data_IF_713842787756
#
_entry.id   IF_713842787756
#
_cell.length_a   1.000
_cell.length_b   1.000
_cell.length_c   1.000
_cell.angle_alpha   90.00
_cell.angle_beta   90.00
_cell.angle_gamma   90.00
#
_symmetry.space_group_name_H-M   'P 1'
#
loop_
_entity.id
_entity.type
_entity.pdbx_description
1 polymer ?
#
# COMPACT_ATOMS: atom_id res chain seq x y z
N UNK A 1 3.38 -0.26 -5.81
CA UNK A 1 4.15 -0.49 -4.57
C UNK A 1 3.55 -1.84 -4.29
N UNK A 2 3.59 -2.87 -3.23
CA UNK A 2 3.08 -3.93 -2.82
C UNK A 2 3.42 -5.04 -3.71
N UNK A 3 2.52 -5.87 -3.87
CA UNK A 3 2.67 -7.42 -4.20
C UNK A 3 2.95 -7.09 -5.98
N UNK A 4 4.35 -7.85 -5.87
CA UNK A 4 4.82 -7.98 -7.37
C UNK A 4 4.09 -8.73 -8.11
N UNK A 5 3.72 -7.38 -9.04
CA UNK A 5 2.88 -8.57 -10.53
C UNK A 5 1.51 -8.60 -10.68
N UNK A 6 0.87 -8.09 -9.59
CA UNK A 6 -0.58 -8.37 -9.25
C UNK A 6 -1.23 -7.14 -10.03
N UNK A 7 -1.15 -6.20 -9.69
CA UNK A 7 -1.91 -5.66 -10.95
C UNK A 7 -1.39 -6.11 -12.77
N UNK A 8 -0.42 -6.71 -13.07
CA UNK A 8 -0.30 -7.19 -14.22
C UNK A 8 -1.27 -8.66 -14.41
N UNK A 9 -1.48 -9.36 -13.73
CA UNK A 9 -2.14 -10.33 -13.21
C UNK A 9 -3.46 -9.87 -13.45
N UNK A 10 -4.22 -9.05 -13.07
CA UNK A 10 -5.53 -8.39 -12.65
C UNK A 10 -6.02 -7.36 -13.86
N UNK A 11 -5.10 -7.91 -14.92
CA UNK A 11 -5.06 -6.59 -16.12
C UNK A 11 -6.30 -6.82 -17.21
N UNK A 12 -7.14 -8.15 -16.96
CA UNK A 12 -8.15 -8.29 -17.90
C UNK A 12 -9.42 -7.33 -17.12
N UNK A 13 -9.63 -7.11 -15.94
CA UNK A 13 -10.94 -6.29 -15.25
C UNK A 13 -10.14 -4.90 -15.07
N UNK A 14 -9.12 -4.64 -15.57
CA UNK A 14 -8.76 -3.04 -15.63
C UNK A 14 -9.57 -2.05 -16.11
N UNK A 15 -10.60 -1.57 -15.92
CA UNK A 15 -11.20 -0.38 -16.43
C UNK A 15 -10.62 1.14 -17.09
N UNK A 16 -10.22 1.78 -17.80
CA UNK A 16 -9.97 3.09 -17.70
C UNK A 16 -11.21 3.79 -17.68
N UNK A 17 -11.46 4.85 -16.43
CA UNK A 17 -12.43 5.13 -15.94
C UNK A 17 -11.90 7.01 -15.99
N UNK A 18 -13.21 7.63 -16.40
CA UNK A 18 -12.37 9.18 -16.25
C UNK A 18 -13.23 9.86 -14.89
N UNK A 19 -12.39 10.51 -14.14
CA UNK A 19 -13.13 11.30 -12.63
C UNK A 19 -14.34 11.53 -12.72
N UNK A 20 -14.64 12.04 -13.49
CA UNK A 20 -16.25 12.53 -13.54
C UNK A 20 -17.30 11.30 -13.40
N UNK A 21 -16.59 10.17 -13.69
CA UNK A 21 -17.77 9.22 -13.13
C UNK A 21 -17.82 8.55 -11.28
N UNK A 22 -17.08 9.25 -11.34
CA UNK A 22 -17.16 9.55 -9.70
C UNK A 22 -17.28 10.17 -8.32
N UNK A 23 -18.20 11.89 -9.77
CA UNK A 23 -18.83 12.78 -9.13
C UNK A 23 -20.08 12.22 -7.78
N UNK A 24 -19.50 13.02 -7.24
CA UNK A 24 -20.23 12.95 -5.61
C UNK A 24 -19.82 11.91 -4.60
N UNK A 25 -18.49 11.53 -5.23
CA UNK A 25 -18.25 9.80 -4.09
C UNK A 25 -17.12 11.05 -3.40
N UNK A 26 -16.73 10.01 -2.17
CA UNK A 26 -15.64 10.18 -1.59
C UNK A 26 -14.72 9.48 -1.79
N UNK A 27 -13.19 9.68 -2.34
CA UNK A 27 -12.25 8.81 -2.64
C UNK A 27 -11.19 8.94 -1.40
N UNK A 28 -10.75 8.19 -0.57
CA UNK A 28 -9.50 8.20 0.27
C UNK A 28 -8.61 8.00 -0.76
N UNK A 29 -7.42 9.40 -0.54
CA UNK A 29 -6.24 9.49 -1.49
C UNK A 29 -4.81 9.11 -0.26
N UNK A 30 -4.20 7.97 -0.93
CA UNK A 30 -2.69 7.66 -0.40
C UNK A 30 -2.27 8.82 -0.85
N UNK A 31 -2.01 9.61 0.72
CA UNK A 31 -0.58 10.77 0.40
C UNK A 31 0.29 10.52 -0.22
N UNK A 32 1.13 9.39 0.20
CA UNK A 32 2.01 9.21 0.61
C UNK A 32 2.51 8.81 -0.99
N UNK A 33 2.05 8.09 -1.95
CA UNK A 33 1.80 7.53 -3.73
C UNK A 33 2.23 9.17 -4.36
N UNK A 34 1.44 10.28 -3.46
CA UNK A 34 1.65 12.09 -4.37
C UNK A 34 3.05 12.60 -4.13
N UNK A 35 3.20 12.41 -2.39
CA UNK A 35 4.92 12.68 -1.96
C UNK A 35 5.59 12.44 -2.85
N UNK A 36 5.45 11.16 -2.58
CA UNK A 36 6.84 10.52 -3.38
C UNK A 36 6.93 11.00 -5.21
N UNK A 37 5.72 10.63 -5.52
CA UNK A 37 5.53 10.88 -7.15
C UNK A 37 6.25 12.79 -7.31
N UNK A 38 5.55 13.24 -6.26
CA UNK A 38 6.26 14.60 -6.40
C UNK A 38 7.83 15.50 -5.89
N UNK A 39 7.93 14.37 -5.54
CA UNK A 39 9.84 14.03 -4.97
C UNK A 39 10.42 13.93 -6.68
N UNK A 40 9.99 13.54 -7.49
CA UNK A 40 10.65 13.34 -8.33
C UNK A 40 10.59 14.75 -9.54
N UNK A 41 9.84 15.68 -9.10
CA UNK A 41 9.72 16.95 -9.37
C UNK A 41 10.91 18.07 -8.77
N UNK A 42 11.64 18.09 -7.66
CA UNK A 42 12.56 17.89 -7.16
C UNK A 42 13.54 17.58 -6.22
N UNK A 43 13.67 16.24 -7.20
CA UNK A 43 14.73 15.39 -6.04
C UNK A 43 15.97 15.99 -5.63
N UNK A 44 16.83 16.37 -7.14
CA UNK A 44 18.19 17.40 -6.81
C UNK A 44 18.01 18.45 -5.73
N UNK A 45 16.92 19.17 -5.38
CA UNK A 45 16.81 19.88 -4.08
C UNK A 45 16.83 19.76 -2.96
N UNK A 46 16.09 18.69 -3.06
CA UNK A 46 15.81 18.19 -1.95
C UNK A 46 17.15 16.97 -1.13
N UNK A 47 17.73 16.43 -2.21
CA UNK A 47 18.92 15.27 -1.69
C UNK A 47 20.39 16.26 -1.65
N UNK A 48 19.89 17.79 -1.84
CA UNK A 48 21.11 18.85 -1.46
C UNK A 48 21.07 19.73 -0.64
N UNK A 49 19.11 19.50 0.12
CA UNK A 49 19.34 20.19 1.22
C UNK A 49 18.71 21.20 0.54
N UNK A 50 18.31 21.94 -0.29
CA UNK A 50 17.50 23.30 -0.49
C UNK A 50 16.39 23.32 -0.74
N UNK A 51 16.05 23.94 0.03
CA UNK A 51 14.12 24.16 0.61
C UNK A 51 13.79 24.31 -0.96
N UNK A 52 12.38 23.74 -0.84
CA UNK A 52 11.60 23.46 -1.71
C UNK A 52 10.11 22.90 -1.92
N UNK A 53 8.91 23.38 -2.25
CA UNK A 53 7.61 22.87 -1.64
C UNK A 53 6.95 22.28 -3.16
N UNK A 54 7.52 22.14 -4.23
CA UNK A 54 7.04 21.22 -5.53
C UNK A 54 6.31 19.87 -5.29
N UNK A 55 6.99 19.41 -4.48
CA UNK A 55 6.00 18.32 -4.35
C UNK A 55 4.50 18.42 -3.22
N UNK A 56 4.51 19.33 -2.72
CA UNK A 56 3.41 19.70 -1.89
C UNK A 56 2.50 20.31 -3.60
N UNK A 57 2.75 21.46 -4.00
CA UNK A 57 2.53 21.82 -5.23
C UNK A 57 1.68 20.77 -6.22
N UNK A 58 2.43 19.46 -6.01
CA UNK A 58 2.34 18.14 -7.16
C UNK A 58 1.05 17.67 -6.80
N UNK A 59 1.21 17.23 -5.29
CA UNK A 59 -0.04 16.75 -4.70
C UNK A 59 -1.57 17.27 -4.45
N UNK A 60 -1.43 18.90 -4.25
CA UNK A 60 -2.51 19.98 -4.38
C UNK A 60 -3.31 20.23 -5.71
N UNK A 61 -2.29 20.12 -6.62
CA UNK A 61 -2.98 20.27 -8.09
C UNK A 61 -3.78 19.10 -8.36
N UNK A 62 -3.61 17.73 -8.19
CA UNK A 62 -4.38 16.63 -7.82
C UNK A 62 -5.55 16.52 -6.88
N UNK A 63 -5.64 17.03 -6.00
CA UNK A 63 -6.37 17.31 -5.15
C UNK A 63 -7.60 18.03 -6.11
N UNK A 64 -7.01 19.69 -6.24
CA UNK A 64 -7.95 20.57 -7.16
C UNK A 64 -8.62 19.54 -8.31
N UNK A 65 -7.95 18.89 -8.61
CA UNK A 65 -8.74 17.79 -10.18
C UNK A 65 -9.53 17.27 -9.53
N UNK A 66 -9.58 16.63 -8.33
CA UNK A 66 -10.63 15.59 -7.80
C UNK A 66 -11.82 16.12 -7.74
N UNK A 67 -11.65 17.38 -6.93
CA UNK A 67 -12.79 18.88 -6.68
C UNK A 67 -13.30 19.36 -7.93
N UNK A 68 -12.74 19.51 -8.67
CA UNK A 68 -13.01 20.22 -9.96
C UNK A 68 -14.19 19.15 -10.65
N UNK A 69 -13.72 17.78 -10.61
CA UNK A 69 -14.38 17.14 -11.04
C UNK A 69 -15.37 16.47 -9.91
N UNK A 70 -16.07 17.14 -9.08
CA UNK A 70 -16.76 17.02 -8.00
C UNK A 70 -16.70 15.60 -7.33
N UNK A 71 -15.51 15.09 -7.23
CA UNK A 71 -15.13 13.61 -5.89
C UNK A 71 -14.46 14.89 -5.09
N UNK A 72 -15.07 14.21 -3.83
CA UNK A 72 -14.59 14.33 -2.28
C UNK A 72 -13.23 13.65 -1.77
N UNK A 73 -12.42 14.40 -1.54
CA UNK A 73 -10.72 13.89 -1.46
C UNK A 73 -10.62 13.70 -0.02
N UNK A 74 -10.46 12.49 0.43
CA UNK A 74 -10.30 11.96 1.79
C UNK A 74 -8.72 11.53 2.16
N UNK A 75 -7.96 12.44 2.52
CA UNK A 75 -6.17 12.32 2.40
C UNK A 75 -6.16 11.21 3.56
N UNK A 76 -5.48 10.02 3.40
CA UNK A 76 -4.64 9.49 4.35
C UNK A 76 -3.24 9.31 4.17
N UNK A 77 -2.71 9.66 5.45
CA UNK A 77 -0.89 9.66 5.88
C UNK A 77 -0.58 8.18 6.33
N UNK A 78 0.41 8.02 6.11
CA UNK A 78 0.77 6.80 6.85
C UNK A 78 1.36 7.53 8.04
N UNK A 79 1.41 6.96 9.41
CA UNK A 79 1.96 7.26 10.46
C UNK A 79 2.88 7.15 11.03
N UNK A 80 3.13 5.59 12.05
CA UNK A 80 4.25 5.23 13.13
C UNK A 80 5.06 4.02 12.40
N UNK A 81 6.36 3.67 12.87
CA UNK A 81 6.52 2.41 12.01
C UNK A 81 5.85 1.20 12.61
N UNK A 82 5.42 0.37 11.73
CA UNK A 82 5.07 -0.93 11.88
C UNK A 82 5.95 -2.26 11.86
N UNK A 83 5.98 -2.48 13.00
CA UNK A 83 7.38 -4.39 13.41
C UNK A 83 7.11 -4.86 12.34
N UNK A 84 6.04 -5.21 11.39
CA UNK A 84 5.76 -6.70 10.89
C UNK A 84 6.59 -5.53 9.27
N UNK A 85 6.86 -4.70 9.21
CA UNK A 85 7.31 -4.08 7.92
C UNK A 85 8.87 -3.57 8.34
N UNK A 86 9.49 -3.72 9.34
CA UNK A 86 10.99 -3.53 9.72
C UNK A 86 12.24 -3.90 8.55
N UNK A 87 11.64 -4.98 8.24
CA UNK A 87 13.24 -5.66 7.51
C UNK A 87 12.98 -4.99 6.11
N UNK A 88 11.42 -4.34 5.41
CA UNK A 88 11.09 -4.03 4.17
C UNK A 88 11.68 -2.24 4.59
N UNK A 89 11.55 -1.82 5.58
CA UNK A 89 12.31 -0.65 5.23
C UNK A 89 13.59 -0.41 6.09
N UNK A 90 14.12 -1.14 6.38
CA UNK A 90 15.69 -1.35 6.60
C UNK A 90 15.84 -1.46 5.16
N UNK A 91 15.44 -2.26 4.15
CA UNK A 91 15.97 -2.72 2.70
C UNK A 91 15.88 -1.14 2.16
N UNK A 92 14.47 -0.34 2.24
CA UNK A 92 14.87 0.69 1.68
C UNK A 92 15.33 1.87 1.74
N UNK A 93 15.90 1.95 3.42
CA UNK A 93 16.87 2.83 3.64
C UNK A 93 18.09 2.90 2.95
N UNK A 94 18.86 1.03 3.10
CA UNK A 94 19.87 1.04 2.64
C UNK A 94 20.13 1.30 1.33
N UNK A 95 19.10 0.95 -0.17
CA UNK A 95 19.00 1.25 -1.31
C UNK A 95 18.58 2.57 -1.27
N UNK A 96 18.44 3.76 -0.23
CA UNK A 96 18.65 5.31 -0.60
C UNK A 96 20.06 5.83 -0.33
N UNK A 97 20.28 4.96 0.88
CA UNK A 97 21.45 5.64 1.11
C UNK A 97 22.41 4.84 -0.16
N UNK A 98 22.63 3.77 -0.69
CA UNK A 98 23.34 3.45 -1.91
C UNK A 98 23.15 4.27 -3.11
N UNK A 99 21.82 4.60 -3.62
CA UNK A 99 21.50 5.53 -4.87
C UNK A 99 22.06 7.14 -4.39
N UNK A 100 22.28 7.30 -2.72
CA UNK A 100 22.98 8.61 -2.64
C UNK A 100 23.94 9.02 -3.21
N UNK A 101 25.29 7.97 -2.37
CA UNK A 101 26.61 7.92 -2.27
C UNK A 101 26.21 7.66 -4.27
N UNK A 102 26.07 6.88 -5.19
CA UNK A 102 26.28 7.26 -6.48
C UNK A 102 25.59 8.22 -7.03
N UNK A 103 24.70 9.29 -6.57
CA UNK A 103 24.49 9.94 -7.34
C UNK A 103 25.90 11.37 -6.86
N UNK A 104 26.18 11.44 -5.76
CA UNK A 104 27.24 12.08 -5.41
C UNK A 104 28.17 12.05 -6.05
N UNK A 105 28.51 10.70 -6.53
CA UNK A 105 30.46 10.20 -6.98
C UNK A 105 29.59 10.95 -8.47
N UNK A 106 28.56 10.72 -9.28
CA UNK A 106 28.30 11.15 -11.04
C UNK A 106 28.42 12.10 -10.89
N UNK A 107 27.60 13.37 -9.63
CA UNK A 107 27.80 14.63 -9.44
C UNK A 107 29.20 15.59 -9.58
N UNK A 108 30.14 14.70 -8.63
CA UNK A 108 31.69 14.71 -8.65
C UNK A 108 32.35 14.77 -9.70
N UNK A 109 31.68 13.45 -11.45
CA UNK A 109 32.21 13.65 -12.52
C UNK A 109 31.59 14.64 -13.10
N UNK A 110 30.67 15.67 -13.08
CA UNK A 110 30.20 16.17 -13.77
C UNK A 110 28.74 15.77 -14.72
N UNK A 111 28.66 14.58 -14.45
CA UNK A 111 27.38 14.11 -14.81
C UNK A 111 26.20 14.10 -14.30
N UNK A 112 25.72 15.13 -14.38
CA UNK A 112 24.44 15.71 -13.90
C UNK A 112 23.24 14.61 -14.04
N UNK A 113 22.83 14.70 -15.88
CA UNK A 113 21.80 14.37 -15.77
C UNK A 113 21.49 12.90 -15.06
N UNK A 114 23.10 12.06 -15.23
CA UNK A 114 22.62 10.58 -14.67
C UNK A 114 22.63 10.53 -13.16
N UNK A 115 23.09 11.67 -12.25
CA UNK A 115 22.62 12.18 -11.15
C UNK A 115 21.57 12.10 -10.44
N UNK A 116 20.71 12.55 -11.38
CA UNK A 116 19.32 13.26 -10.92
C UNK A 116 18.48 12.28 -11.07
N UNK A 117 18.42 11.05 -11.98
CA UNK A 117 18.12 9.33 -11.64
C UNK A 117 18.54 9.08 -10.35
N UNK A 118 19.09 8.85 -9.91
CA UNK A 118 19.95 8.28 -8.46
C UNK A 118 19.32 9.09 -7.48
N UNK A 119 19.61 10.79 -7.71
CA UNK A 119 18.95 11.15 -6.43
C UNK A 119 17.31 11.54 -6.17
N UNK A 120 16.63 10.92 -7.50
CA UNK A 120 14.81 10.47 -7.76
C UNK A 120 14.86 9.60 -6.52
N UNK A 121 15.71 8.63 -6.14
CA UNK A 121 15.66 7.68 -5.94
C UNK A 121 16.11 6.86 -4.38
N UNK A 122 16.44 8.24 -3.88
CA UNK A 122 16.96 8.08 -2.54
C UNK A 122 16.39 9.20 -1.76
N UNK A 123 15.97 9.92 -1.58
CA UNK A 123 14.77 10.92 -1.53
C UNK A 123 13.95 10.24 -0.67
N UNK A 124 13.48 10.54 0.77
CA UNK A 124 12.55 10.16 1.48
C UNK A 124 11.41 11.09 1.97
N UNK A 125 10.20 10.43 2.26
CA UNK A 125 9.19 11.39 2.51
C UNK A 125 9.24 11.47 4.00
N UNK A 126 9.67 12.81 4.06
CA UNK A 126 9.82 13.08 5.84
C UNK A 126 8.48 13.06 6.50
N UNK A 127 8.15 12.94 7.33
CA UNK A 127 7.04 13.67 8.45
C UNK A 127 7.06 15.37 8.22
N UNK A 128 7.94 16.13 7.89
CA UNK A 128 8.07 17.60 7.92
C UNK A 128 7.70 17.59 6.74
N UNK A 129 7.38 16.97 5.39
CA UNK A 129 7.39 16.67 4.38
C UNK A 129 5.13 16.68 4.56
N UNK A 130 4.87 15.63 4.71
CA UNK A 130 4.09 15.09 4.94
C UNK A 130 3.17 16.41 5.62
N UNK A 131 3.96 17.10 7.13
CA UNK A 131 3.36 17.73 7.05
C UNK A 131 2.81 19.03 6.51
N UNK A 132 3.97 19.94 5.96
CA UNK A 132 3.55 20.58 4.95
C UNK A 132 2.37 20.68 3.97
N UNK A 133 2.24 19.45 3.59
CA UNK A 133 1.06 18.84 2.26
C UNK A 133 -0.01 18.83 3.56
N UNK A 134 -0.23 18.42 4.70
CA UNK A 134 -1.25 18.73 5.71
C UNK A 134 -1.45 20.25 5.68
N UNK A 135 -0.60 21.37 6.20
CA UNK A 135 -1.31 22.58 6.02
C UNK A 135 -1.82 22.96 5.00
N UNK A 136 -1.45 22.76 3.70
CA UNK A 136 -2.24 22.99 2.26
C UNK A 136 -3.49 22.31 2.48
N UNK A 137 -3.67 21.19 2.80
CA UNK A 137 -4.49 20.68 2.97
C UNK A 137 -5.75 21.61 3.55
N UNK A 138 -5.53 21.46 5.09
CA UNK A 138 -6.52 22.43 6.02
C UNK A 138 -6.90 23.91 5.67
N UNK A 139 -5.70 24.57 4.70
CA UNK A 139 -5.93 25.91 4.03
C UNK A 139 -6.85 26.04 3.00
N UNK A 140 -7.07 24.75 2.56
CA UNK A 140 -8.32 24.58 1.33
C UNK A 140 -9.39 23.47 2.07
N UNK A 141 -9.21 23.55 3.51
CA UNK A 141 -10.91 22.89 4.11
C UNK A 141 -10.74 21.16 3.28
N UNK A 142 -9.53 20.26 3.07
CA UNK A 142 -9.72 19.32 2.66
C UNK A 142 -9.52 17.96 3.98
N UNK A 143 -10.68 17.25 4.10
CA UNK A 143 -10.45 16.10 5.22
C UNK A 143 -9.28 15.46 4.92
N UNK A 144 -8.72 15.02 6.02
CA UNK A 144 -7.78 14.00 6.29
C UNK A 144 -7.72 13.64 7.57
N UNK A 145 -6.96 12.20 7.64
CA UNK A 145 -6.12 11.72 8.59
C UNK A 145 -4.82 11.25 8.28
N UNK A 146 -4.42 11.17 9.85
CA UNK A 146 -2.84 9.90 9.82
C UNK A 146 -3.23 8.66 10.01
N UNK A 147 -2.89 7.82 9.96
CA UNK A 147 -2.59 6.45 10.23
C UNK A 147 -2.50 5.88 11.34
N UNK A 148 -2.50 5.42 12.66
CA UNK A 148 -1.38 5.50 13.48
C UNK A 148 -0.64 3.96 13.02
N UNK A 149 -0.75 3.76 12.20
CA UNK A 149 0.80 2.98 11.03
C UNK A 149 0.68 2.99 9.64
N UNK A 150 -0.14 1.83 9.05
CA UNK A 150 -0.06 2.25 7.42
C UNK A 150 -1.27 2.78 6.82
N UNK A 151 -1.12 4.25 6.05
CA UNK A 151 -2.24 4.39 5.10
C UNK A 151 -2.94 3.06 4.34
N UNK A 152 -2.70 2.10 4.24
CA UNK A 152 -3.23 0.79 3.33
C UNK A 152 -4.30 0.20 4.03
N UNK A 153 -4.32 -0.22 5.58
CA UNK A 153 -5.31 -0.36 6.26
C UNK A 153 -6.07 0.45 6.78
N UNK A 154 -5.76 1.50 7.28
CA UNK A 154 -6.17 2.82 7.19
C UNK A 154 -7.40 3.51 6.16
N UNK A 155 -7.12 3.40 5.23
CA UNK A 155 -8.06 3.23 4.12
C UNK A 155 -8.54 2.11 3.59
N UNK A 156 -8.46 1.00 3.96
CA UNK A 156 -9.62 -0.05 3.86
C UNK A 156 -10.13 -0.33 5.14
N UNK A 157 -9.73 0.13 6.06
CA UNK A 157 -10.85 0.96 7.30
C UNK A 157 -12.03 1.31 6.74
N UNK A 158 -11.38 2.38 6.68
CA UNK A 158 -12.58 3.86 5.84
C UNK A 158 -13.41 3.65 5.01
N UNK A 159 -13.27 2.89 4.20
CA UNK A 159 -14.01 2.30 2.69
C UNK A 159 -15.15 1.16 3.43
N UNK A 160 -14.57 0.26 4.19
CA UNK A 160 -15.68 -0.65 5.35
C UNK A 160 -16.65 -0.40 5.78
N UNK A 161 -16.16 0.93 6.46
CA UNK A 161 -17.32 1.73 7.57
C UNK A 161 -18.32 2.33 6.89
N UNK A 162 -17.62 2.77 5.11
CA UNK A 162 -18.70 3.56 4.03
C UNK A 162 -18.35 4.74 4.49
N UNK A 163 -17.27 5.29 4.68
CA UNK A 163 -16.91 6.64 4.94
C UNK A 163 -16.38 7.31 3.83
N UNK A 164 -15.69 6.65 2.99
CA UNK A 164 -15.42 6.74 1.28
C UNK A 164 -15.56 5.37 0.45
N UNK A 165 -15.82 5.40 -0.59
CA UNK A 165 -16.58 5.31 -1.64
C UNK A 165 -15.56 4.39 -2.55
N UNK A 166 -14.21 4.30 -2.33
CA UNK A 166 -13.40 4.40 -2.85
C UNK A 166 -11.69 5.02 -2.62
N UNK A 167 -11.17 4.20 -3.20
CA UNK A 167 -9.48 4.29 -2.46
C UNK A 167 -8.66 4.99 -4.25
N UNK A 168 -7.87 6.17 -4.25
CA UNK A 168 -6.78 6.01 -5.00
C UNK A 168 -5.64 5.56 -4.44
N UNK A 169 -4.61 4.63 -5.05
CA UNK A 169 -3.06 4.66 -4.85
C UNK A 169 -2.75 3.91 -5.93
N UNK A 170 -0.99 3.90 -5.94
CA UNK A 170 -0.66 3.02 -6.34
C UNK A 170 0.06 1.36 -5.88
N UNK A 171 -0.59 1.53 -5.08
CA UNK A 171 0.68 -0.03 -4.04
C UNK A 171 -1.32 -0.82 -4.21
N UNK A 172 -0.50 -2.40 -4.92
CA UNK A 172 -1.66 -3.23 -4.79
C UNK A 172 -2.47 -3.85 -3.43
N UNK A 173 -1.35 -3.42 -2.89
CA UNK A 173 -1.43 -3.90 -1.09
C UNK A 173 -3.85 -4.02 -0.94
N UNK A 174 -3.98 -3.17 -1.24
CA UNK A 174 -4.89 -2.21 -0.81
C UNK A 174 -6.24 -3.58 -1.40
N UNK A 175 -5.66 -4.35 -2.80
CA UNK A 175 -6.64 -5.67 -3.66
C UNK A 175 -6.52 -6.47 -2.29
N UNK A 176 -5.98 -6.81 -1.53
CA UNK A 176 -5.18 -7.97 -0.51
C UNK A 176 -6.22 -7.57 0.67
N UNK A 177 -6.16 -6.54 1.31
CA UNK A 177 -6.90 -5.95 2.14
C UNK A 177 -8.09 -6.07 2.05
N UNK A 178 -9.24 -6.57 1.18
CA UNK A 178 -9.99 -6.45 0.63
C UNK A 178 -10.70 -5.41 0.30
N UNK A 179 -10.27 -3.98 0.16
CA UNK A 179 -11.14 -2.85 -0.84
C UNK A 179 -11.97 -3.46 -1.90
N UNK A 180 -12.77 -2.65 -1.87
CA UNK A 180 -13.87 -3.17 -3.11
C UNK A 180 -13.32 -2.24 -4.06
N UNK A 181 -13.03 -1.00 -4.03
CA UNK A 181 -13.25 -0.07 -5.13
C UNK A 181 -11.65 0.79 -5.23
N UNK A 182 -10.56 0.40 -6.08
CA UNK A 182 -9.44 0.97 -6.05
C UNK A 182 -9.18 1.32 -7.71
N UNK A 183 -8.85 2.61 -7.33
CA UNK A 183 -8.58 3.36 -8.67
C UNK A 183 -6.51 3.77 -8.67
N UNK A 184 -5.92 3.21 -9.83
CA UNK A 184 -4.78 3.13 -9.68
C UNK A 184 -4.49 3.98 -11.14
N UNK A 185 -3.11 4.58 -10.97
CA UNK A 185 -2.72 4.76 -12.33
C UNK A 185 -3.10 6.14 -12.48
N UNK A 186 -3.32 7.35 -11.70
CA UNK A 186 -3.77 8.46 -12.08
C UNK A 186 -3.41 9.38 -12.88
N UNK A 187 -3.84 9.74 -13.87
CA UNK A 187 -3.52 10.59 -15.07
C UNK A 187 -4.27 11.70 -14.79
N UNK A 188 -2.93 13.02 -14.89
CA UNK A 188 -3.56 14.13 -14.71
C UNK A 188 -4.10 15.04 -15.37
N UNK A 189 -2.96 14.43 -17.17
CA UNK A 189 -3.51 15.05 -18.43
C UNK A 189 -4.99 15.06 -18.83
N UNK A 190 -5.17 13.25 -18.90
CA UNK A 190 -6.45 13.05 -19.26
C UNK A 190 -7.49 12.87 -18.41
N UNK A 191 -7.31 13.14 -17.03
CA UNK A 191 -8.18 12.98 -15.68
C UNK A 191 -8.73 11.38 -15.62
N UNK A 192 -7.84 10.31 -16.09
CA UNK A 192 -8.52 9.49 -15.98
C UNK A 192 -7.53 8.24 -14.93
N UNK A 193 -7.97 7.69 -14.74
CA UNK A 193 -7.36 6.13 -13.47
C UNK A 193 -7.86 4.82 -14.33
N UNK A 194 -7.18 3.76 -13.56
CA UNK A 194 -7.34 2.23 -14.08
C UNK A 194 -8.12 1.91 -12.87
N UNK A 195 -9.34 1.75 -12.69
CA UNK A 195 -10.17 1.55 -11.74
C UNK A 195 -10.00 -0.05 -12.63
N UNK A 196 -10.12 -0.77 -10.81
CA UNK A 196 -10.36 -2.48 -10.28
C UNK A 196 -11.87 -2.23 -9.41
N UNK A 197 -12.93 -2.96 -9.58
CA UNK A 197 -13.77 -3.10 -8.74
C UNK A 197 -13.43 -4.94 -7.88
N UNK A 198 -13.39 -4.97 -6.63
CA UNK A 198 -13.52 -6.64 -5.98
C UNK A 198 -14.70 -7.63 -6.61
N UNK A 199 -15.64 -6.67 -7.47
CA UNK A 199 -16.98 -7.76 -7.54
C UNK A 199 -16.25 -8.65 -8.83
N UNK A 200 -15.83 -7.76 -9.75
CA UNK A 200 -15.04 -8.25 -10.94
C UNK A 200 -14.22 -9.46 -10.87
N UNK A 201 -13.51 -9.67 -9.64
CA UNK A 201 -12.48 -11.29 -9.46
C UNK A 201 -12.83 -11.84 -10.43
N UNK A 202 -14.08 -12.51 -10.10
CA UNK A 202 -14.81 -13.63 -10.59
C UNK A 202 -14.31 -14.11 -12.06
N UNK A 203 -14.66 -13.10 -12.68
CA UNK A 203 -13.95 -12.27 -13.86
C UNK A 203 -12.54 -12.91 -14.86
N UNK A 204 -11.67 -12.34 -13.54
CA UNK A 204 -10.70 -12.77 -14.17
C UNK A 204 -10.57 -14.62 -14.73
N UNK A 205 -10.09 -14.68 -15.89
CA UNK A 205 -10.06 -16.12 -16.61
C UNK A 205 -8.62 -16.31 -17.24
N UNK A 206 -8.59 -17.55 -17.15
CA UNK A 206 -6.87 -18.02 -17.55
C UNK A 206 -6.81 -18.14 -19.01
N UNK A 207 -7.02 -16.34 -19.85
CA UNK A 207 -6.38 -16.24 -20.78
C UNK A 207 -5.00 -16.36 -21.13
N UNK A 208 -4.09 -16.80 -21.94
CA UNK A 208 -2.52 -16.56 -22.30
C UNK A 208 -1.68 -17.16 -21.27
N UNK A 209 -2.44 -18.30 -20.21
CA UNK A 209 -1.18 -19.12 -19.30
C UNK A 209 -1.31 -17.75 -18.17
N UNK A 210 -2.25 -17.21 -17.89
CA UNK A 210 -2.93 -16.55 -16.96
C UNK A 210 -3.47 -17.49 -15.77
N UNK A 211 -3.91 -16.71 -14.79
CA UNK A 211 -4.70 -17.48 -13.91
C UNK A 211 -5.99 -17.40 -13.80
N UNK A 212 -6.79 -17.90 -12.99
CA UNK A 212 -8.46 -17.58 -12.75
C UNK A 212 -9.14 -17.49 -11.67
N UNK A 213 -9.84 -16.42 -10.97
CA UNK A 213 -9.92 -16.40 -9.94
C UNK A 213 -11.48 -16.61 -9.60
N UNK A 214 -11.95 -17.73 -10.99
CA UNK A 214 -13.75 -17.23 -10.74
C UNK A 214 -13.92 -19.00 -9.89
N UNK A 215 -14.75 -18.27 -8.63
CA UNK A 215 -14.82 -19.53 -7.32
C UNK A 215 -14.00 -18.77 -6.23
N UNK A 216 -12.72 -18.48 -6.14
CA UNK A 216 -11.71 -17.73 -5.22
C UNK A 216 -12.12 -17.04 -4.08
N UNK A 217 -12.30 -17.44 -3.05
CA UNK A 217 -12.15 -16.56 -1.90
C UNK A 217 -11.40 -15.49 -1.59
N UNK A 218 -11.97 -14.55 -0.81
CA UNK A 218 -10.73 -13.98 -0.11
C UNK A 218 -9.67 -13.89 0.52
N UNK A 219 -10.15 -15.07 1.06
CA UNK A 219 -9.12 -15.61 2.30
C UNK A 219 -7.95 -16.79 1.02
N UNK A 220 -8.39 -16.87 -0.14
CA UNK A 220 -7.34 -17.87 -0.64
C UNK A 220 -6.60 -16.64 -1.86
N UNK A 221 -7.11 -15.51 -2.23
CA UNK A 221 -6.72 -14.42 -3.23
C UNK A 221 -5.84 -13.46 -2.01
N UNK A 222 -5.81 -14.00 -0.72
CA UNK A 222 -4.81 -13.20 0.11
C UNK A 222 -3.85 -13.81 0.68
N UNK A 223 -4.07 -15.86 0.58
CA UNK A 223 -2.94 -16.61 0.59
C UNK A 223 -2.35 -16.65 -0.56
N UNK A 224 -2.32 -16.54 -1.40
CA UNK A 224 -1.82 -16.16 -3.10
C UNK A 224 -0.54 -15.08 -2.92
N UNK A 225 -1.47 -13.73 -2.26
CA UNK A 225 -0.82 -13.11 -2.35
C UNK A 225 0.66 -12.41 -1.32
N UNK A 226 0.49 -13.22 -0.08
CA UNK A 226 1.31 -13.34 0.86
C UNK A 226 2.02 -14.41 0.37
N UNK A 227 1.99 -15.50 -0.12
CA UNK A 227 2.69 -16.65 -0.45
C UNK A 227 3.85 -15.85 -2.05
N UNK A 228 3.09 -15.11 -2.47
CA UNK A 228 3.86 -14.84 -3.54
C UNK A 228 4.91 -13.59 -3.43
N UNK A 229 4.72 -13.12 -1.98
CA UNK A 229 5.70 -12.19 -0.99
C UNK A 229 5.10 -10.60 -1.34
N UNK A 230 5.10 -10.33 -0.20
CA UNK A 230 4.34 -9.16 0.43
C UNK A 230 5.58 -8.63 1.45
N UNK A 231 5.28 -7.67 1.40
CA UNK A 231 6.07 -5.92 2.50
C UNK A 231 6.37 -7.06 3.82
N UNK A 232 5.62 -7.54 4.54
CA UNK A 232 5.41 -8.39 5.93
C UNK A 232 5.91 -9.73 5.52
N UNK A 233 6.39 -10.59 5.24
CA UNK A 233 6.56 -12.18 4.10
C UNK A 233 7.34 -11.90 2.89
N UNK A 234 8.64 -12.32 2.98
CA UNK A 234 9.22 -12.42 1.89
C UNK A 234 8.66 -14.17 1.02
N UNK A 235 8.84 -14.26 -0.32
CA UNK A 235 8.29 -15.48 -0.70
C UNK A 235 8.66 -16.61 -0.50
N UNK A 236 8.29 -17.72 -0.80
CA UNK A 236 9.57 -18.82 -0.80
C UNK A 236 10.32 -18.82 -2.55
N UNK A 237 11.49 -18.77 -2.70
CA UNK A 237 12.05 -18.92 -3.54
C UNK A 237 11.35 -19.88 -4.59
N UNK A 238 11.20 -19.40 -5.83
CA UNK A 238 10.70 -19.90 -7.09
C UNK A 238 9.04 -20.16 -6.86
N UNK A 239 8.30 -19.19 -5.79
CA UNK A 239 6.94 -18.95 -5.76
C UNK A 239 6.46 -17.74 -5.80
N UNK A 240 5.79 -17.35 -7.14
CA UNK A 240 5.45 -16.05 -7.42
C UNK A 240 4.22 -16.68 -7.73
N UNK A 241 3.26 -15.39 -7.44
CA UNK A 241 1.41 -15.35 -7.80
C UNK A 241 1.10 -16.48 -8.86
N UNK A 242 1.44 -16.73 -9.67
CA UNK A 242 1.12 -18.68 -10.90
C UNK A 242 1.40 -19.55 -9.68
N UNK A 243 2.34 -19.48 -9.40
CA UNK A 243 2.93 -20.85 -8.82
C UNK A 243 2.20 -20.44 -7.38
N UNK A 244 1.92 -19.67 -6.69
CA UNK A 244 0.71 -19.57 -5.52
C UNK A 244 -0.51 -19.95 -5.82
N UNK A 245 -0.93 -19.84 -6.87
CA UNK A 245 -2.41 -20.20 -7.15
C UNK A 245 -2.65 -21.78 -7.40
N UNK A 246 -2.04 -22.04 -8.21
CA UNK A 246 -1.70 -23.60 -9.11
C UNK A 246 -1.69 -24.59 -7.22
N UNK A 247 -0.35 -23.84 -6.24
CA UNK A 247 -0.26 -24.88 -5.08
C UNK A 247 -1.73 -24.42 -3.98
N UNK A 248 -1.93 -23.43 -4.14
CA UNK A 248 -3.45 -23.28 -3.12
C UNK A 248 -5.25 -24.29 -4.18
N UNK A 249 -4.44 -24.42 -5.56
CA UNK A 249 -6.06 -25.15 -5.93
C UNK A 249 -5.70 -26.23 -6.07
N UNK A 250 -4.19 -26.90 -5.86
CA UNK A 250 -3.76 -28.07 -5.49
C UNK A 250 -3.55 -28.47 -3.89
N UNK A 251 -3.66 -27.97 -3.28
CA UNK A 251 -3.67 -28.20 -1.86
C UNK A 251 -4.66 -27.11 -0.91
N UNK A 252 -5.22 -27.98 -0.25
CA UNK A 252 -6.71 -27.32 0.23
C UNK A 252 -6.23 -26.42 1.43
N UNK A 253 -5.15 -25.78 2.13
CA UNK A 253 -4.60 -24.93 3.04
C UNK A 253 -3.18 -24.52 2.67
N UNK A 254 -3.14 -23.49 2.74
CA UNK A 254 -1.30 -22.74 3.02
C UNK A 254 -0.81 -24.07 3.43
N UNK A 255 -0.51 -24.81 4.88
CA UNK A 255 0.17 -25.38 5.43
C UNK A 255 0.13 -26.95 4.88
N UNK A 256 -1.13 -27.21 3.99
CA UNK A 256 -0.62 -28.55 3.04
C UNK A 256 0.11 -28.16 1.71
N UNK A 257 -0.06 -26.74 1.40
CA UNK A 257 0.95 -26.36 0.39
C UNK A 257 2.19 -25.82 0.69
N UNK A 258 2.63 -25.99 2.00
CA UNK A 258 3.97 -25.80 2.35
C UNK A 258 4.84 -27.10 2.60
N UNK A 259 4.08 -27.76 3.19
CA UNK A 259 4.18 -29.45 3.32
C UNK A 259 4.69 -29.80 2.07
N UNK A 260 3.88 -29.68 0.96
CA UNK A 260 4.01 -30.82 -0.30
C UNK A 260 5.44 -29.95 -0.32
N UNK A 261 5.39 -28.73 -0.90
CA UNK A 261 6.62 -27.90 -1.34
C UNK A 261 8.05 -28.81 -0.28
N UNK A 262 7.96 -28.81 0.62
CA UNK A 262 8.82 -29.19 1.84
C UNK A 262 9.07 -31.11 1.64
N UNK A 263 8.35 -31.80 1.07
CA UNK A 263 8.42 -32.94 0.32
C UNK A 263 8.72 -33.13 -0.85
N UNK A 264 8.32 -31.89 -2.07
CA UNK A 264 9.05 -31.81 -3.20
C UNK A 264 10.64 -31.75 -3.16
N UNK A 265 11.44 -31.23 -2.07
CA UNK A 265 12.28 -31.26 -1.94
C UNK A 265 12.92 -30.19 -3.20
N UNK A 266 12.27 -29.43 -3.87
CA UNK A 266 13.02 -28.25 -4.79
C UNK A 266 12.89 -27.21 -4.72
N UNK A 267 12.52 -26.87 -3.77
CA UNK A 267 11.97 -24.88 -3.35
C UNK A 267 12.51 -25.20 -1.87
N UNK A 268 13.94 -24.77 -1.70
CA UNK A 268 14.23 -24.42 -0.35
C UNK A 268 13.21 -23.27 0.77
N UNK A 269 12.47 -24.49 1.30
CA UNK A 269 11.63 -23.47 2.57
C UNK A 269 12.32 -23.51 3.59
N UNK A 270 11.90 -21.81 3.89
CA UNK A 270 12.40 -21.59 5.08
C UNK A 270 12.05 -22.02 6.18
N UNK A 271 13.24 -22.08 7.49
CA UNK A 271 12.03 -22.73 9.22
C UNK A 271 11.11 -21.38 9.16
N UNK A 272 10.26 -21.59 10.04
CA UNK A 272 9.15 -21.27 10.81
C UNK A 272 8.28 -20.56 9.79
N UNK A 273 8.18 -21.04 8.28
CA UNK A 273 7.26 -20.01 7.03
C UNK A 273 6.09 -19.88 7.47
N UNK A 274 5.20 -21.10 8.01
CA UNK A 274 3.84 -21.22 8.57
C UNK A 274 3.37 -20.39 9.37
N UNK A 275 4.26 -20.03 10.57
CA UNK A 275 4.07 -19.47 11.79
C UNK A 275 4.22 -17.63 11.36
N UNK A 276 5.19 -17.46 10.56
CA UNK A 276 5.60 -15.80 9.86
C UNK A 276 4.58 -15.83 9.00
N UNK A 277 3.80 -16.49 8.10
CA UNK A 277 3.03 -16.71 7.22
C UNK A 277 1.62 -16.33 7.70
N UNK A 278 1.28 -16.70 9.19
CA UNK A 278 0.08 -16.49 9.64
C UNK A 278 0.15 -15.30 10.96
N UNK A 279 1.55 -14.36 10.70
CA UNK A 279 1.51 -13.27 11.00
C UNK A 279 1.74 -12.43 10.56
N UNK A 280 2.11 -12.61 9.15
CA UNK A 280 1.68 -11.58 7.78
C UNK A 280 0.05 -11.40 7.29
N UNK A 281 -0.81 -12.71 7.50
CA UNK A 281 -2.04 -12.79 7.44
C UNK A 281 -2.83 -11.80 8.26
N UNK A 282 -2.31 -11.72 9.44
CA UNK A 282 -3.14 -10.95 10.76
C UNK A 282 -3.18 -9.55 10.57
N UNK A 283 -1.89 -9.36 9.92
CA UNK A 283 -1.56 -7.85 9.53
C UNK A 283 -2.54 -7.36 8.32
N UNK A 284 -3.03 -8.01 7.77
CA UNK A 284 -3.64 -8.14 6.30
C UNK A 284 -4.93 -7.91 6.81
N UNK A 285 -5.38 -8.33 7.84
CA UNK A 285 -6.62 -8.52 8.78
C UNK A 285 -7.19 -7.76 9.99
N UNK A 286 -6.00 -7.83 10.92
CA UNK A 286 -6.12 -6.83 12.16
C UNK A 286 -5.45 -5.77 12.25
N UNK A 287 -4.35 -5.50 11.40
CA UNK A 287 -3.90 -4.02 11.40
C UNK A 287 -4.21 -2.56 12.29
N UNK A 288 -3.66 -2.51 13.15
CA UNK A 288 -3.92 -1.59 13.85
C UNK A 288 -4.16 0.00 13.26
N UNK A 289 -5.90 0.59 13.37
CA UNK A 289 -6.41 1.94 12.89
C UNK A 289 -6.73 2.47 13.75
N UNK A 290 -7.41 3.92 13.31
CA UNK A 290 -8.02 4.66 13.61
C UNK A 290 -9.76 4.97 13.47
N UNK A 291 -10.23 4.42 14.39
CA UNK A 291 -12.08 5.14 14.14
C UNK A 291 -12.05 6.39 13.92
N UNK A 292 -12.17 7.31 12.65
CA UNK A 292 -12.49 9.15 13.28
C UNK A 292 -14.73 9.02 13.84
N UNK A 293 -14.75 8.02 14.01
CA UNK A 293 -16.16 8.07 14.01
C UNK A 293 -16.79 7.82 15.76
N UNK A 294 -15.85 6.39 16.49
CA UNK A 294 -15.25 6.79 17.75
C UNK A 294 -14.14 7.27 17.94
N UNK A 295 -13.67 8.18 17.55
CA UNK A 295 -12.61 8.55 18.47
C UNK A 295 -11.36 8.23 18.87
N UNK A 296 -11.29 6.48 18.50
CA UNK A 296 -10.29 5.66 19.08
C UNK A 296 -9.96 4.55 17.97
N UNK A 297 -8.49 4.54 18.47
CA UNK A 297 -7.93 2.67 17.86
C UNK A 297 -8.54 1.71 18.23
N UNK A 298 -8.62 0.99 16.47
CA UNK A 298 -9.40 -0.10 16.67
C UNK A 298 -8.56 -1.40 16.11
N UNK A 299 -8.89 -2.37 15.53
CA UNK A 299 -8.45 -2.93 14.35
C UNK A 299 -9.42 -2.98 13.32
N UNK A 300 -8.42 -3.54 11.90
CA UNK A 300 -8.87 -3.10 10.85
C UNK A 300 -9.86 -4.50 11.29
N UNK A 301 -10.39 -5.55 11.26
CA UNK A 301 -11.24 -6.45 11.56
C UNK A 301 -10.69 -6.68 13.24
N UNK A 302 -12.18 -7.42 13.09
CA UNK A 302 -12.15 -7.77 14.95
C UNK A 302 -11.43 -9.13 15.07
N UNK A 303 -11.06 -9.17 16.13
CA UNK A 303 -10.13 -10.16 16.34
C UNK A 303 -10.88 -11.18 16.93
N UNK A 304 -11.18 -12.38 16.63
CA UNK A 304 -11.81 -13.66 16.90
C UNK A 304 -11.50 -14.28 18.30
N UNK A 305 -12.23 -14.53 18.89
CA UNK A 305 -12.02 -14.59 20.72
C UNK A 305 -11.22 -16.26 20.45
N UNK A 306 -11.27 -16.86 20.10
CA UNK A 306 -10.42 -18.22 19.55
C UNK A 306 -9.56 -18.28 18.84
N UNK A 307 -8.72 -17.19 18.53
CA UNK A 307 -7.49 -16.51 17.48
C UNK A 307 -6.42 -16.53 18.27
N UNK A 308 -6.71 -16.11 19.73
CA UNK A 308 -5.66 -16.52 20.09
C UNK A 308 -4.43 -14.99 20.13
N UNK A 309 -5.04 -14.03 20.76
CA UNK A 309 -4.51 -12.67 20.78
C UNK A 309 -3.42 -12.50 21.86
N UNK A 310 -2.07 -12.66 21.42
CA UNK A 310 -1.50 -12.75 22.44
C UNK A 310 -0.71 -11.18 22.37
N UNK A 311 0.49 -11.04 22.87
CA UNK A 311 1.43 -9.70 22.99
C UNK A 311 2.24 -10.04 21.56
N UNK A 312 2.62 -10.78 21.21
CA UNK A 312 3.29 -11.05 19.80
C UNK A 312 2.55 -10.68 18.67
N UNK A 313 1.29 -10.97 18.59
CA UNK A 313 0.22 -10.76 17.35
C UNK A 313 0.21 -9.33 17.53
N UNK A 314 -0.23 -8.38 19.20
CA UNK A 314 0.04 -6.79 19.29
C UNK A 314 1.02 -6.13 18.86
N UNK A 315 1.73 -6.64 18.77
CA UNK A 315 3.24 -6.05 18.33
C UNK A 315 3.39 -6.01 16.92
N UNK A 316 2.98 -7.31 16.57
CA UNK A 316 2.97 -7.34 14.94
C UNK A 316 1.84 -6.36 14.62
N UNK A 317 0.47 -6.25 14.55
CA UNK A 317 -0.23 -5.21 14.11
C UNK A 317 -0.46 -4.34 14.49
N UNK A 318 0.58 -3.63 15.63
CA UNK A 318 0.85 -2.65 15.81
C UNK A 318 0.07 -2.14 17.33
N UNK A 319 0.55 -1.86 18.06
CA UNK A 319 0.57 -1.63 19.24
C UNK A 319 -0.55 -0.37 19.62
N UNK A 320 -1.53 -0.88 20.72
CA UNK A 320 -2.56 -0.13 21.28
C UNK A 320 -1.35 0.71 22.15
N UNK A 321 -1.69 2.18 21.67
CA UNK A 321 -0.63 3.23 22.20
C UNK A 321 -1.87 4.07 23.04
N UNK A 322 -2.46 4.44 24.31
CA UNK A 322 -2.64 5.42 24.81
C UNK A 322 -2.24 6.56 24.93
N UNK A 323 -1.31 7.01 24.46
CA UNK A 323 -0.51 8.52 24.36
C UNK A 323 -0.63 9.47 23.20
N UNK A 324 -1.43 8.50 22.57
CA UNK A 324 -1.58 9.61 21.11
C UNK A 324 -2.57 10.20 21.07
N UNK A 325 -2.57 11.90 21.17
CA UNK A 325 -3.86 12.59 20.93
C UNK A 325 -4.54 12.61 19.90
N UNK A 326 -5.73 12.53 20.30
CA UNK A 326 -6.97 12.38 19.50
C UNK A 326 -6.92 13.65 18.34
N UNK A 327 -6.43 15.09 18.35
CA UNK A 327 -5.96 15.95 17.65
C UNK A 327 -5.03 15.73 16.24
N UNK A 328 -4.05 14.87 16.91
CA UNK A 328 -2.96 14.31 15.79
C UNK A 328 -3.85 13.90 14.57
N UNK A 329 -4.62 13.44 14.83
CA UNK A 329 -5.27 12.12 13.17
C UNK A 329 -6.14 12.75 12.79
N UNK A 330 -7.06 13.66 12.92
CA UNK A 330 -8.00 14.01 12.15
C UNK A 330 -8.25 15.47 12.07
N UNK A 331 -8.77 16.22 11.25
CA UNK A 331 -9.54 17.46 11.07
C UNK A 331 -10.37 17.29 10.52
#
# INVERSE_FOLDING_TARGET
MGICGLLGLLKSIQTTKHLSDFAGQTLAVDAYVWLHRGIHTCATELATGKSTKKYVDYAMQRIRLLRHHKVQPYVVFDGGPLPAKRSTERDRKQRREENLARAKALTAEGKHSQAREFYAKCVDVTPQMAFQFIKALRAEGIQYIVAPYEADAQMAYLERIGLVDGIITEDSDLLVFGCRNVLFKFDFASSTVAYISRTDFGSVTAAEGGISLAGWTDTQFRAMAILSGCDYLPSIPGVGLKTAWSLLRKHRSVAQAVRALRLEGKKPVPKGYIEAFGLAEKVFLHQRVYCPLEEKLVNLTDIPVEEGYDAEVEAYVGRYSTSCPTSIFCN
#
